data_IF_307232269476
#
_entry.id   IF_307232269476
#
_cell.length_a   1.000
_cell.length_b   1.000
_cell.length_c   1.000
_cell.angle_alpha   90.00
_cell.angle_beta   90.00
_cell.angle_gamma   90.00
#
_symmetry.space_group_name_H-M   'P 1'
#
loop_
_entity.id
_entity.type
_entity.pdbx_description
1 polymer ?
#
# COMPACT_ATOMS: atom_id res chain seq x y z
N UNK A 1 -10.76 -14.98 -7.18
CA UNK A 1 -11.76 -13.84 -6.46
C UNK A 1 -11.08 -12.55 -6.65
N UNK A 2 -9.25 -12.22 -6.75
CA UNK A 2 -8.70 -11.23 -6.93
C UNK A 2 -9.34 -10.04 -8.39
N UNK A 3 -10.24 -10.83 -8.96
CA UNK A 3 -10.20 -10.12 -10.47
C UNK A 3 -11.49 -9.20 -9.69
N UNK A 4 -12.39 -9.45 -9.16
CA UNK A 4 -13.71 -8.05 -8.48
C UNK A 4 -13.42 -7.14 -7.98
N UNK A 5 -12.06 -6.95 -7.23
CA UNK A 5 -11.49 -6.00 -6.58
C UNK A 5 -10.61 -4.94 -7.62
N UNK A 6 -10.09 -5.84 -8.47
CA UNK A 6 -9.23 -4.68 -9.34
C UNK A 6 -10.03 -4.20 -10.72
N UNK A 7 -11.24 -4.30 -10.43
CA UNK A 7 -12.11 -3.96 -12.42
C UNK A 7 -12.91 -2.88 -11.73
N UNK A 8 -12.36 -1.75 -12.86
CA UNK A 8 -12.93 -0.50 -12.61
C UNK A 8 -13.91 -0.15 -13.74
N UNK A 9 -15.39 0.70 -13.50
CA UNK A 9 -15.91 1.10 -14.36
C UNK A 9 -15.19 2.54 -14.46
N UNK A 10 -14.79 3.07 -16.00
CA UNK A 10 -14.15 4.66 -15.77
C UNK A 10 -15.39 5.15 -16.61
N UNK A 11 -15.18 6.71 -16.04
CA UNK A 11 -16.01 7.60 -16.75
C UNK A 11 -14.63 8.01 -17.99
N UNK A 12 -15.19 8.72 -19.33
CA UNK A 12 -14.19 9.02 -20.04
C UNK A 12 -12.85 9.84 -19.93
N UNK A 13 -13.09 10.65 -18.83
CA UNK A 13 -11.83 11.47 -18.41
C UNK A 13 -11.38 10.51 -17.01
N UNK A 14 -11.39 9.28 -17.06
CA UNK A 14 -10.72 9.11 -15.81
C UNK A 14 -9.78 7.87 -16.91
N UNK A 15 -8.38 7.51 -15.93
CA UNK A 15 -7.98 6.59 -16.21
C UNK A 15 -7.20 5.46 -15.09
N UNK A 16 -7.01 4.42 -15.24
CA UNK A 16 -6.60 3.05 -14.22
C UNK A 16 -5.40 2.68 -14.82
N UNK A 17 -4.60 2.09 -13.68
CA UNK A 17 -4.07 0.98 -13.84
C UNK A 17 -3.86 -0.01 -12.81
N UNK A 18 -3.19 -1.20 -12.84
CA UNK A 18 -3.03 -1.98 -11.95
C UNK A 18 -0.84 -2.78 -11.71
N UNK A 19 -0.89 -2.60 -10.33
CA UNK A 19 0.53 -3.09 -10.38
C UNK A 19 0.69 -3.67 -9.40
N UNK A 20 1.73 -4.75 -9.42
CA UNK A 20 1.69 -6.11 -8.58
C UNK A 20 3.61 -5.79 -8.07
N UNK A 21 3.45 -6.32 -6.56
CA UNK A 21 4.74 -6.11 -6.45
C UNK A 21 4.76 -7.61 -5.79
N UNK A 22 6.33 -8.45 -5.59
CA UNK A 22 6.53 -9.67 -4.94
C UNK A 22 6.63 -8.63 -3.30
N UNK A 23 6.43 -9.30 -2.10
CA UNK A 23 7.50 -8.93 -1.15
C UNK A 23 8.03 -10.20 -0.34
N UNK A 24 8.90 -10.52 -0.49
CA UNK A 24 9.77 -11.43 0.54
C UNK A 24 9.97 -11.20 2.19
N UNK A 25 8.37 -11.34 2.43
CA UNK A 25 7.69 -11.46 4.27
C UNK A 25 6.48 -11.46 4.40
N UNK A 26 6.35 -12.22 5.29
CA UNK A 26 4.83 -12.62 5.17
C UNK A 26 4.30 -12.07 5.47
N UNK A 27 2.63 -12.54 4.86
CA UNK A 27 1.49 -11.92 4.42
C UNK A 27 1.03 -10.85 6.01
N UNK A 28 0.83 -11.34 7.32
CA UNK A 28 0.38 -10.82 8.46
C UNK A 28 1.10 -9.63 8.53
N UNK A 29 2.95 -9.66 8.35
CA UNK A 29 3.60 -8.59 8.35
C UNK A 29 3.03 -7.12 7.78
N UNK A 30 3.52 -7.60 6.30
CA UNK A 30 2.77 -6.59 5.17
C UNK A 30 1.59 -6.15 5.65
N UNK A 31 0.18 -6.88 5.69
CA UNK A 31 -0.56 -6.35 6.39
C UNK A 31 -1.04 -5.45 7.04
N UNK A 32 0.21 -5.50 8.02
CA UNK A 32 0.21 -4.74 9.30
C UNK A 32 0.63 -3.43 9.12
N UNK A 33 1.22 -2.92 8.25
CA UNK A 33 1.58 -1.68 7.42
C UNK A 33 0.43 -1.17 7.13
N UNK A 34 -0.28 -1.68 5.82
CA UNK A 34 -1.18 -1.57 4.92
C UNK A 34 -2.85 -1.43 5.81
N UNK A 35 -3.40 -1.68 6.67
CA UNK A 35 -4.44 -1.36 7.35
C UNK A 35 -3.97 -0.29 8.15
N UNK A 36 -3.20 0.02 8.63
CA UNK A 36 -2.66 1.48 9.62
C UNK A 36 -3.62 2.30 8.45
N UNK A 37 -4.33 2.92 8.38
CA UNK A 37 -5.33 4.43 7.45
C UNK A 37 -4.26 5.42 8.54
N UNK A 38 -3.91 5.68 10.14
CA UNK A 38 -3.73 6.44 10.25
C UNK A 38 -2.05 6.73 10.22
N UNK A 39 -1.15 5.97 9.74
CA UNK A 39 0.48 5.79 9.85
C UNK A 39 1.05 5.46 8.44
N UNK A 40 0.19 6.31 7.43
CA UNK A 40 1.00 5.51 5.86
C UNK A 40 2.13 6.32 6.22
N UNK A 41 2.77 7.20 6.33
CA UNK A 41 4.15 7.19 6.48
C UNK A 41 5.21 6.41 6.80
N UNK A 42 4.55 5.36 7.59
CA UNK A 42 5.51 3.97 7.96
C UNK A 42 5.97 3.26 6.23
N UNK A 43 5.18 3.58 5.45
CA UNK A 43 6.22 3.01 4.23
C UNK A 43 5.56 3.88 2.92
N UNK A 44 5.04 5.02 3.30
CA UNK A 44 4.71 5.83 1.92
C UNK A 44 5.67 7.39 1.90
N UNK A 45 6.70 6.93 2.07
CA UNK A 45 8.24 7.99 1.80
C UNK A 45 7.79 9.48 1.32
N UNK A 46 6.40 9.08 0.48
CA UNK A 46 6.51 10.86 0.07
C UNK A 46 5.42 11.93 1.08
N UNK A 47 4.86 10.77 2.21
CA UNK A 47 4.42 11.53 3.09
C UNK A 47 4.79 11.94 4.48
N UNK A 48 4.71 13.32 4.80
CA UNK A 48 5.76 13.32 5.84
C UNK A 48 5.02 13.43 7.22
N UNK A 49 3.99 13.59 6.79
CA UNK A 49 3.01 13.84 8.69
C UNK A 49 1.50 13.20 7.96
N UNK A 50 0.81 12.67 9.17
CA UNK A 50 -0.63 12.15 8.67
C UNK A 50 -1.38 12.31 9.93
N UNK A 51 -2.73 12.94 9.70
CA UNK A 51 -3.63 14.00 11.17
C UNK A 51 -5.05 12.82 10.64
N UNK A 52 -5.89 12.14 11.76
CA UNK A 52 -7.14 11.97 11.31
C UNK A 52 -7.68 13.36 11.45
N UNK A 53 -8.53 13.73 11.19
CA UNK A 53 -9.62 14.73 10.94
C UNK A 53 -10.89 13.93 11.74
N UNK A 54 -11.25 13.25 11.52
CA UNK A 54 -12.74 12.47 11.63
C UNK A 54 -12.36 10.85 11.64
N UNK A 55 -12.93 10.40 12.41
CA UNK A 55 -13.31 8.77 12.73
C UNK A 55 -11.55 8.46 13.47
N UNK A 56 -11.72 7.07 13.79
CA UNK A 56 -10.87 6.30 14.98
C UNK A 56 -9.50 5.16 14.27
N UNK A 57 -9.50 5.74 12.72
CA UNK A 57 -8.39 4.89 11.82
C UNK A 57 -9.40 4.03 11.23
N UNK A 58 -11.06 3.33 11.32
CA UNK A 58 -11.49 2.67 10.79
C UNK A 58 -12.08 2.68 9.69
N UNK A 59 -13.08 2.25 8.76
CA UNK A 59 -14.11 2.48 7.62
C UNK A 59 -14.97 4.08 7.75
N UNK A 60 -14.67 4.94 6.88
CA UNK A 60 -15.43 6.45 7.17
C UNK A 60 -14.59 7.47 7.44
N UNK A 61 -13.04 7.00 8.44
CA UNK A 61 -12.49 7.77 9.01
C UNK A 61 -11.54 8.87 7.93
N UNK A 62 -11.81 9.75 8.27
CA UNK A 62 -10.44 10.89 7.30
C UNK A 62 -9.93 11.37 7.13
N UNK A 63 -8.12 11.67 6.80
CA UNK A 63 -7.31 12.03 7.28
C UNK A 63 -6.82 13.02 6.34
N UNK A 64 -5.62 13.84 6.96
CA UNK A 64 -4.97 15.06 6.27
C UNK A 64 -3.46 14.11 6.22
N UNK A 65 -3.19 14.27 4.71
CA UNK A 65 -1.67 13.90 4.70
C UNK A 65 -1.17 15.02 3.84
N UNK A 66 0.17 15.31 4.68
CA UNK A 66 0.96 16.31 4.23
C UNK A 66 2.08 15.68 3.14
N UNK A 67 2.66 16.47 2.56
CA UNK A 67 3.18 16.00 1.31
C UNK A 67 5.17 16.44 0.94
N UNK A 68 5.44 15.30 1.21
CA UNK A 68 7.00 16.15 1.00
C UNK A 68 7.66 17.28 0.00
N UNK A 69 8.70 18.08 0.26
CA UNK A 69 8.86 18.84 -1.17
C UNK A 69 9.09 18.34 -2.05
N UNK A 70 8.92 19.21 -3.27
CA UNK A 70 9.38 18.51 -4.84
C UNK A 70 8.29 17.50 -5.20
N UNK A 71 7.39 17.13 -4.26
CA UNK A 71 6.17 16.64 -5.05
C UNK A 71 5.12 17.45 -5.22
N UNK A 72 3.95 17.30 -6.55
CA UNK A 72 3.31 17.80 -7.26
C UNK A 72 1.75 18.17 -6.20
N UNK A 73 2.10 19.00 -5.19
CA UNK A 73 1.21 19.96 -4.41
C UNK A 73 1.56 19.29 -2.97
N UNK A 74 1.07 19.54 -1.84
CA UNK A 74 1.44 19.84 -0.20
C UNK A 74 0.46 19.29 0.57
N UNK A 75 -0.68 18.67 -0.15
CA UNK A 75 -2.05 18.33 0.97
C UNK A 75 -2.82 17.60 0.36
N UNK A 76 -2.99 16.14 0.74
CA UNK A 76 -4.43 15.53 0.59
C UNK A 76 -5.50 15.61 1.64
N UNK A 77 -6.45 15.16 1.44
CA UNK A 77 -7.50 14.59 2.16
C UNK A 77 -8.14 12.85 1.57
N UNK A 78 -8.05 12.47 2.63
CA UNK A 78 -8.48 11.13 2.10
C UNK A 78 -9.30 10.51 3.43
N UNK A 79 -9.74 9.59 2.74
CA UNK A 79 -11.17 8.49 3.40
C UNK A 79 -10.82 7.45 3.25
N UNK A 80 -10.90 6.77 4.35
CA UNK A 80 -11.04 5.18 3.75
C UNK A 80 -12.20 4.64 3.83
N UNK A 81 -12.44 4.03 2.51
CA UNK A 81 -13.94 3.38 1.89
C UNK A 81 -14.47 2.31 2.54
N UNK A 82 -13.05 1.46 2.31
CA UNK A 82 -13.67 -0.29 2.96
C UNK A 82 -11.86 -0.79 3.62
N UNK A 83 -12.64 -1.75 4.58
CA UNK A 83 -11.20 -2.41 5.03
C UNK A 83 -11.51 -3.80 5.68
N UNK A 84 -10.75 -5.02 4.90
CA UNK A 84 -10.94 -6.00 5.70
C UNK A 84 -10.07 -6.87 5.77
N UNK A 85 -9.92 -7.25 7.25
CA UNK A 85 -8.76 -7.84 7.90
C UNK A 85 -8.82 -9.47 7.35
N UNK A 86 -9.91 -10.12 6.89
CA UNK A 86 -9.82 -11.07 6.59
C UNK A 86 -9.46 -11.23 5.35
N UNK A 87 -10.15 -10.61 4.65
CA UNK A 87 -9.71 -10.92 2.75
C UNK A 87 -8.21 -9.73 2.59
N UNK A 88 -7.90 -9.32 3.37
CA UNK A 88 -6.26 -7.97 3.33
C UNK A 88 -6.95 -7.38 2.22
N UNK A 89 -7.94 -6.71 2.14
CA UNK A 89 -8.53 -5.23 1.28
C UNK A 89 -8.70 -4.28 1.88
N UNK A 90 -7.75 -3.16 1.41
CA UNK A 90 -7.83 -1.77 1.58
C UNK A 90 -8.28 -0.86 0.49
N UNK A 91 -9.05 -0.03 0.77
CA UNK A 91 -9.65 0.99 -0.26
C UNK A 91 -9.64 2.58 0.20
N UNK A 92 -8.94 3.57 0.06
CA UNK A 92 -9.35 4.27 0.02
C UNK A 92 -9.25 5.49 -0.96
N UNK A 93 -9.88 6.58 -0.56
CA UNK A 93 -10.15 7.79 -1.88
C UNK A 93 -9.43 9.51 -1.22
N UNK A 94 -9.47 9.93 -2.64
CA UNK A 94 -9.10 11.24 -2.28
C UNK A 94 -10.50 12.69 -2.77
N UNK A 95 -10.59 12.77 -1.02
CA UNK A 95 -11.66 13.60 -1.21
C UNK A 95 -11.78 14.93 -1.33
N UNK A 96 -10.17 15.32 -1.14
CA UNK A 96 -9.83 16.89 -1.49
C UNK A 96 -8.31 17.05 -1.48
N UNK A 97 -7.80 17.85 -2.36
CA UNK A 97 -6.38 17.94 -2.36
C UNK A 97 -5.77 18.98 -3.75
N UNK A 98 -5.00 19.82 -3.41
CA UNK A 98 -4.27 20.44 -3.94
C UNK A 98 -3.43 20.50 -4.75
N UNK A 99 -3.70 19.37 -5.25
CA UNK A 99 -2.72 18.61 -6.40
C UNK A 99 -3.90 17.92 -7.25
N UNK A 100 -2.99 17.17 -8.91
CA UNK A 100 -3.89 17.02 -9.92
C UNK A 100 -4.71 15.98 -9.62
N UNK A 101 -4.91 15.22 -8.52
CA UNK A 101 -4.68 13.63 -7.84
C UNK A 101 -6.25 14.00 -7.93
N UNK A 102 -7.21 14.64 -8.27
CA UNK A 102 -8.79 14.43 -8.63
C UNK A 102 -9.41 12.96 -8.47
N UNK A 103 -10.39 12.94 -7.70
CA UNK A 103 -11.24 11.62 -8.13
C UNK A 103 -10.07 10.43 -7.91
N UNK A 104 -9.31 10.20 -7.09
CA UNK A 104 -8.37 9.03 -6.71
C UNK A 104 -9.32 8.38 -5.78
N UNK A 105 -9.01 6.75 -6.18
CA UNK A 105 -9.29 5.85 -5.68
C UNK A 105 -8.45 4.76 -5.91
N UNK A 106 -7.93 4.49 -4.48
CA UNK A 106 -7.27 3.50 -4.81
C UNK A 106 -7.72 2.03 -4.11
N UNK A 107 -7.17 1.13 -4.70
CA UNK A 107 -7.65 -0.82 -3.75
C UNK A 107 -6.36 -1.45 -3.85
N UNK A 108 -6.09 -1.45 -2.28
CA UNK A 108 -4.83 -2.72 -2.42
C UNK A 108 -5.47 -4.19 -1.84
N UNK A 109 -5.08 -5.30 -2.53
CA UNK A 109 -5.00 -6.21 -2.01
C UNK A 109 -3.82 -7.05 -1.61
N UNK A 110 -3.67 -7.70 -0.82
CA UNK A 110 -2.75 -8.99 -0.22
C UNK A 110 -3.03 -10.18 -0.29
N UNK A 111 -2.19 -11.22 -0.66
CA UNK A 111 -2.29 -12.47 -1.13
C UNK A 111 -0.78 -13.04 -0.49
N UNK A 112 -1.28 -14.16 -0.33
CA UNK A 112 0.08 -15.40 -0.13
C UNK A 112 0.23 -15.83 -1.26
N UNK A 113 1.72 -16.14 -1.56
CA UNK A 113 2.27 -16.40 -2.37
C UNK A 113 2.66 -17.54 -2.04
N UNK A 114 1.79 -18.93 -2.10
CA UNK A 114 1.80 -20.43 -2.20
C UNK A 114 2.27 -20.96 -2.85
N UNK A 115 3.84 -20.68 -3.40
CA UNK A 115 4.16 -22.02 -4.36
C UNK A 115 4.14 -23.09 -3.43
N UNK A 116 3.33 -24.05 -4.85
CA UNK A 116 3.23 -25.41 -4.54
C UNK A 116 4.69 -25.92 -3.76
N UNK A 117 5.03 -27.05 -2.85
CA UNK A 117 6.19 -27.11 -2.63
C UNK A 117 6.96 -27.74 -3.24
N UNK A 118 8.34 -27.29 -3.78
CA UNK A 118 9.56 -28.27 -4.35
C UNK A 118 10.44 -27.79 -3.37
N UNK A 119 10.63 -29.13 -2.45
CA UNK A 119 11.68 -29.18 -2.08
C UNK A 119 12.16 -29.00 -0.27
N UNK A 120 11.96 -29.93 0.19
CA UNK A 120 12.54 -29.63 2.27
C UNK A 120 12.85 -28.65 2.42
N UNK A 121 12.54 -27.74 3.18
CA UNK A 121 12.96 -26.52 3.97
C UNK A 121 13.13 -25.24 3.90
N UNK A 122 12.61 -24.64 3.17
CA UNK A 122 12.23 -23.06 3.43
C UNK A 122 10.89 -22.84 3.01
N UNK A 123 9.41 -22.78 3.58
CA UNK A 123 9.02 -22.42 3.46
C UNK A 123 9.35 -20.56 3.64
N UNK A 124 9.38 -19.91 1.96
CA UNK A 124 9.17 -18.88 1.74
C UNK A 124 8.01 -18.34 1.78
N UNK A 125 7.87 -17.25 3.40
CA UNK A 125 6.57 -16.59 3.65
C UNK A 125 6.38 -15.37 2.15
N UNK A 126 6.05 -15.30 1.20
CA UNK A 126 6.04 -14.12 0.45
C UNK A 126 4.61 -13.54 0.26
N UNK A 127 4.78 -12.42 0.03
CA UNK A 127 3.54 -11.64 0.21
C UNK A 127 3.47 -11.81 -1.41
N UNK A 128 2.19 -11.41 -2.25
CA UNK A 128 1.87 -10.70 -3.39
C UNK A 128 0.82 -9.24 -3.10
N UNK A 129 1.20 -8.29 -3.52
CA UNK A 129 0.25 -7.24 -3.14
C UNK A 129 -0.21 -6.88 -4.48
N UNK A 130 -1.19 -6.31 -4.75
CA UNK A 130 -2.26 -6.01 -6.06
C UNK A 130 -2.82 -4.60 -5.60
N UNK A 131 -2.19 -3.72 -6.43
CA UNK A 131 -3.10 -2.28 -6.66
C UNK A 131 -3.43 -1.95 -7.86
N UNK A 132 -4.45 -1.48 -7.66
CA UNK A 132 -5.43 -0.40 -8.54
C UNK A 132 -5.74 0.49 -7.89
N UNK A 133 -5.99 1.89 -9.24
CA UNK A 133 -6.49 2.63 -9.26
C UNK A 133 -7.16 3.28 -10.24
N UNK A 134 -8.06 3.91 -9.62
CA UNK A 134 -9.21 5.19 -10.80
C UNK A 134 -8.40 6.66 -10.97
N UNK A 135 -8.30 7.40 -11.56
CA UNK A 135 -8.03 8.86 -11.00
C UNK A 135 -8.51 10.00 -12.22
N UNK A 136 -8.76 11.40 -12.40
CA UNK A 136 -9.70 11.55 -13.50
C UNK A 136 -7.91 12.27 -13.93
N UNK A 137 -8.13 12.25 -15.13
CA UNK A 137 -7.42 12.80 -16.44
C UNK A 137 -7.39 14.88 -16.05
N UNK A 138 -6.31 14.82 -15.83
CA UNK A 138 -6.57 16.92 -15.75
C UNK A 138 -6.48 17.38 -17.38
N UNK A 139 -7.13 18.31 -17.43
CA UNK A 139 -7.77 19.41 -18.53
C UNK A 139 -5.89 19.34 -19.03
N UNK A 140 -4.94 19.53 -18.50
CA UNK A 140 -3.92 19.86 -19.04
C UNK A 140 -2.90 18.96 -19.56
N UNK A 141 -3.59 17.53 -19.37
CA UNK A 141 -3.12 16.02 -19.44
C UNK A 141 -3.64 15.20 -20.66
N UNK A 142 -2.71 13.86 -20.71
CA UNK A 142 -3.69 12.97 -21.60
C UNK A 142 -3.58 11.56 -20.39
N UNK A 143 -4.17 10.51 -21.52
CA UNK A 143 -4.37 9.89 -20.14
C UNK A 143 -3.18 8.86 -20.10
N UNK A 144 -2.35 8.55 -20.89
CA UNK A 144 -0.58 8.18 -20.92
C UNK A 144 -0.08 9.01 -20.08
N UNK A 145 0.52 10.07 -20.25
CA UNK A 145 1.72 10.75 -18.93
C UNK A 145 0.34 10.97 -17.60
N UNK A 146 -0.58 10.77 -17.68
CA UNK A 146 -1.67 10.52 -16.05
C UNK A 146 -0.90 9.49 -15.38
N UNK A 147 -1.31 8.32 -16.42
CA UNK A 147 -1.01 6.98 -15.67
C UNK A 147 0.74 6.78 -15.54
N UNK A 148 0.98 7.21 -15.90
CA UNK A 148 2.86 7.18 -16.16
C UNK A 148 3.17 7.99 -14.86
N UNK A 149 2.82 8.60 -14.59
CA UNK A 149 2.79 9.60 -13.52
C UNK A 149 1.87 9.33 -12.11
N UNK A 150 1.21 8.51 -12.31
CA UNK A 150 0.18 8.01 -11.36
C UNK A 150 1.08 6.33 -11.17
N UNK A 151 1.18 5.53 -12.09
CA UNK A 151 2.22 4.26 -11.78
C UNK A 151 3.44 4.51 -11.45
N UNK A 152 4.28 5.64 -11.65
CA UNK A 152 5.96 5.99 -11.01
C UNK A 152 5.25 6.01 -9.34
N UNK A 153 4.26 6.80 -8.84
CA UNK A 153 4.88 7.07 -7.39
C UNK A 153 3.85 6.19 -6.47
N UNK A 154 2.63 5.21 -7.45
CA UNK A 154 2.16 3.60 -6.88
C UNK A 154 3.04 2.85 -6.49
N UNK A 155 4.19 2.90 -7.90
CA UNK A 155 5.38 1.58 -7.76
C UNK A 155 5.91 2.23 -6.79
N UNK A 156 6.74 3.26 -6.67
CA UNK A 156 7.62 3.72 -5.53
C UNK A 156 6.82 3.48 -3.58
N UNK A 157 5.34 3.72 -3.77
CA UNK A 157 4.94 3.12 -2.80
C UNK A 157 4.91 1.56 -2.45
N UNK A 158 4.78 1.01 -3.35
CA UNK A 158 4.84 -0.43 -3.28
C UNK A 158 6.42 -1.32 -3.09
N UNK A 159 7.44 -0.33 -3.59
CA UNK A 159 8.66 -0.84 -2.97
C UNK A 159 8.99 -0.63 -1.87
N UNK A 160 8.75 0.91 -1.28
CA UNK A 160 9.05 1.19 -0.20
C UNK A 160 8.49 0.46 1.23
N UNK A 161 7.12 -0.75 0.80
CA UNK A 161 6.31 -1.37 1.68
C UNK A 161 6.89 -2.64 1.51
N UNK A 162 7.73 -3.24 0.45
CA UNK A 162 8.78 -4.07 0.09
C UNK A 162 9.80 -3.84 1.35
N UNK A 163 10.28 -2.83 0.63
CA UNK A 163 12.00 -3.13 1.18
C UNK A 163 11.47 -2.44 3.19
N UNK A 164 10.55 -2.01 3.78
CA UNK A 164 9.89 -1.85 5.32
C UNK A 164 10.24 -3.29 5.61
N UNK A 165 9.25 -4.25 5.11
CA UNK A 165 8.40 -5.14 5.33
C UNK A 165 9.67 -6.39 5.63
N UNK A 166 10.35 -6.35 4.49
CA UNK A 166 11.81 -7.33 3.91
C UNK A 166 12.56 -6.80 5.57
N UNK A 167 12.92 -5.82 5.92
CA UNK A 167 14.10 -5.25 6.54
C UNK A 167 13.52 -5.56 8.31
N UNK A 168 12.47 -5.72 8.62
CA UNK A 168 11.50 -5.88 9.82
C UNK A 168 11.77 -7.33 9.81
N UNK A 169 11.16 -7.99 8.64
CA UNK A 169 11.61 -9.44 9.16
C UNK A 169 12.68 -10.26 9.47
N UNK A 170 13.74 -9.71 8.64
CA UNK A 170 15.41 -10.01 8.68
C UNK A 170 15.21 -10.12 9.89
N UNK A 171 15.54 -8.49 10.69
CA UNK A 171 15.61 -8.04 12.25
C UNK A 171 14.96 -8.96 13.40
N UNK A 172 13.81 -9.26 13.15
CA UNK A 172 13.14 -10.10 13.93
C UNK A 172 13.85 -11.91 13.80
N UNK A 173 14.14 -12.23 12.66
CA UNK A 173 14.74 -13.59 12.67
C UNK A 173 15.94 -13.88 13.42
N UNK A 174 16.76 -12.33 13.55
CA UNK A 174 18.12 -12.45 13.88
C UNK A 174 18.21 -12.67 15.42
N UNK A 175 17.09 -11.78 16.12
CA UNK A 175 17.00 -11.88 17.29
C UNK A 175 16.29 -12.98 17.42
N UNK A 176 15.61 -13.59 17.08
CA UNK A 176 14.91 -14.85 17.60
C UNK A 176 16.47 -16.09 17.20
N UNK A 177 16.90 -15.66 16.52
CA UNK A 177 18.30 -16.91 16.81
C UNK A 177 19.33 -16.36 17.80
N UNK A 178 19.52 -15.37 18.18
CA UNK A 178 20.07 -14.83 19.45
C UNK A 178 19.84 -15.36 20.54
N UNK A 179 18.57 -15.12 20.54
CA UNK A 179 17.76 -16.13 21.81
C UNK A 179 17.73 -17.39 22.01
N UNK A 180 18.27 -18.03 21.34
CA UNK A 180 17.97 -19.44 21.02
C UNK A 180 20.01 -20.34 21.23
N UNK A 181 20.80 -18.98 21.24
CA UNK A 181 22.35 -19.18 21.25
C UNK A 181 22.44 -19.02 22.98
N UNK A 182 21.50 -18.49 23.37
CA UNK A 182 21.68 -17.89 24.86
C UNK A 182 21.67 -18.76 26.17
N UNK A 183 20.50 -19.98 25.70
CA UNK A 183 20.28 -21.47 26.49
C UNK A 183 20.75 -22.72 26.46
N UNK A 184 21.71 -22.66 25.86
CA UNK A 184 22.87 -23.99 25.29
C UNK A 184 23.76 -23.53 26.30
N UNK A 185 24.35 -23.03 27.00
CA UNK A 185 25.43 -22.83 28.11
C UNK A 185 25.28 -23.32 29.71
N UNK A 186 24.48 -23.91 30.20
CA UNK A 186 25.06 -24.30 31.17
C UNK A 186 25.18 -26.06 31.80
#
# INVERSE_FOLDING_TARGET
MTKLHHTHELSPNQCSSLLVQIIDAPLPLVWSFVRKFDKPQCYKNFISSCTLISGEGGVGSVREVNLVSGFPGKKSIERLDFLDDDMHVSVFSVVDADHSFLNFKSIITLHDDKQEEEEEGTIGNKTIAIESYVVDIPDVSCREDTCEVTDNIMRWNLRSLAWVAENMDTSTQVSSLNLNKTEITC
#
